data_IF_245743308856
#
_entry.id   IF_245743308856
#
_cell.length_a   1.000
_cell.length_b   1.000
_cell.length_c   1.000
_cell.angle_alpha   90.00
_cell.angle_beta   90.00
_cell.angle_gamma   90.00
#
_symmetry.space_group_name_H-M   'P 1'
#
loop_
_entity.id
_entity.type
_entity.pdbx_description
1 polymer ?
#
# COMPACT_ATOMS: atom_id res chain seq x y z
N UNK A 1 17.95 -6.66 27.42
CA UNK A 1 17.87 -7.86 27.85
C UNK A 1 16.62 -7.40 26.97
N UNK A 2 16.63 -8.71 25.35
CA UNK A 2 15.34 -8.91 24.25
C UNK A 2 14.08 -9.75 25.30
N UNK A 3 13.10 -9.19 25.31
CA UNK A 3 12.36 -10.02 26.22
C UNK A 3 11.76 -11.20 25.58
N UNK A 4 11.78 -12.55 26.13
CA UNK A 4 11.35 -13.51 25.86
C UNK A 4 10.30 -13.66 24.73
N UNK A 5 10.47 -13.88 23.55
CA UNK A 5 9.27 -14.58 22.34
C UNK A 5 8.36 -15.38 23.08
N UNK A 6 7.38 -15.11 23.03
CA UNK A 6 6.21 -16.49 23.40
C UNK A 6 6.58 -17.28 22.53
N UNK A 7 6.49 -18.79 23.23
CA UNK A 7 6.55 -19.85 22.05
C UNK A 7 5.93 -20.16 21.02
N UNK A 8 4.68 -19.91 21.09
CA UNK A 8 3.71 -19.81 20.42
C UNK A 8 3.82 -18.77 19.11
N UNK A 9 4.72 -17.95 19.22
CA UNK A 9 4.89 -16.67 17.99
C UNK A 9 6.17 -17.20 17.05
N UNK A 10 6.64 -17.95 17.49
CA UNK A 10 7.91 -18.61 17.08
C UNK A 10 7.52 -19.78 16.24
N UNK A 11 6.29 -20.63 16.58
CA UNK A 11 5.93 -21.88 16.00
C UNK A 11 5.55 -21.03 14.67
N UNK A 12 4.74 -20.03 15.17
CA UNK A 12 3.91 -19.54 13.72
C UNK A 12 5.04 -18.96 12.37
N UNK A 13 5.71 -18.09 12.92
CA UNK A 13 6.46 -17.39 12.28
C UNK A 13 7.38 -18.80 11.31
N UNK A 14 7.97 -19.75 11.46
CA UNK A 14 8.12 -20.92 11.14
C UNK A 14 7.01 -21.61 10.54
N UNK A 15 5.69 -21.72 10.69
CA UNK A 15 4.75 -22.44 9.85
C UNK A 15 4.84 -21.59 8.78
N UNK A 16 4.46 -19.91 8.95
CA UNK A 16 4.73 -19.15 8.24
C UNK A 16 5.52 -18.85 7.03
N UNK A 17 7.10 -18.93 7.49
CA UNK A 17 8.62 -19.41 6.47
C UNK A 17 8.00 -20.25 5.44
N UNK A 18 7.42 -21.56 6.14
CA UNK A 18 7.45 -22.74 5.12
C UNK A 18 6.43 -22.56 4.12
N UNK A 19 5.35 -21.42 4.63
CA UNK A 19 4.47 -21.71 3.43
C UNK A 19 4.66 -20.63 2.47
N UNK A 20 5.09 -19.69 2.60
CA UNK A 20 5.55 -18.51 1.87
C UNK A 20 6.73 -18.80 1.34
N UNK A 21 7.63 -20.05 1.63
CA UNK A 21 8.65 -20.28 0.77
C UNK A 21 7.98 -21.48 -0.26
N UNK A 22 7.51 -22.29 0.41
CA UNK A 22 6.47 -23.00 -0.46
C UNK A 22 4.77 -22.56 -1.46
N UNK A 23 4.89 -21.46 -1.27
CA UNK A 23 4.28 -20.26 -2.41
C UNK A 23 4.88 -20.15 -2.97
N UNK A 24 6.38 -19.85 -2.99
CA UNK A 24 7.26 -18.91 -4.00
C UNK A 24 7.30 -17.45 -3.56
N UNK A 25 7.01 -16.79 -2.89
CA UNK A 25 6.30 -15.49 -1.91
C UNK A 25 8.15 -15.26 -1.17
N UNK A 26 9.20 -15.70 -2.21
CA UNK A 26 10.40 -15.54 -1.53
C UNK A 26 11.06 -14.20 -0.34
N UNK A 27 10.57 -13.03 -1.05
CA UNK A 27 10.51 -11.93 -0.23
C UNK A 27 10.10 -11.77 1.29
N UNK A 28 8.99 -12.24 0.98
CA UNK A 28 8.07 -12.46 2.64
C UNK A 28 8.51 -13.20 2.83
N UNK A 29 8.76 -14.80 2.55
CA UNK A 29 9.75 -15.97 3.39
C UNK A 29 10.96 -15.35 4.06
N UNK A 30 12.03 -14.78 3.63
CA UNK A 30 13.20 -14.46 4.02
C UNK A 30 12.32 -13.27 5.10
N UNK A 31 12.13 -12.42 5.08
CA UNK A 31 11.95 -11.63 5.63
C UNK A 31 10.95 -11.79 7.20
N UNK A 32 10.13 -13.06 7.41
CA UNK A 32 9.75 -13.59 8.16
C UNK A 32 10.93 -14.80 8.51
N UNK A 33 11.75 -15.13 8.05
CA UNK A 33 12.73 -16.07 8.55
C UNK A 33 13.65 -14.72 9.20
N UNK A 34 14.16 -13.85 8.66
CA UNK A 34 14.77 -13.08 9.15
C UNK A 34 14.61 -12.94 10.87
N UNK A 35 13.40 -12.85 10.98
CA UNK A 35 12.80 -12.55 12.28
C UNK A 35 12.80 -13.19 13.18
N UNK A 36 12.58 -15.19 12.67
CA UNK A 36 12.97 -16.13 13.40
C UNK A 36 14.23 -16.37 13.89
N UNK A 37 15.17 -16.01 12.74
CA UNK A 37 16.90 -15.94 13.39
C UNK A 37 16.96 -15.24 14.54
N UNK A 38 16.54 -13.30 14.35
CA UNK A 38 16.71 -12.31 15.28
C UNK A 38 16.20 -13.00 16.75
N UNK A 39 15.47 -13.86 16.95
CA UNK A 39 14.71 -14.43 17.74
C UNK A 39 15.82 -15.61 18.39
N UNK A 40 16.63 -15.57 17.72
CA UNK A 40 17.91 -16.95 18.22
C UNK A 40 17.69 -18.52 17.91
N UNK A 41 17.07 -18.48 16.93
CA UNK A 41 16.96 -19.74 16.30
C UNK A 41 17.40 -20.37 15.17
N UNK A 42 17.67 -21.70 15.02
CA UNK A 42 18.10 -22.07 13.83
C UNK A 42 17.82 -22.65 12.93
N UNK A 43 17.74 -22.38 11.71
CA UNK A 43 16.98 -23.40 10.82
C UNK A 43 17.07 -24.68 11.17
N UNK A 44 15.93 -26.22 10.94
CA UNK A 44 16.06 -27.10 10.59
C UNK A 44 16.53 -27.45 9.30
N UNK A 45 17.13 -28.55 8.94
CA UNK A 45 17.14 -28.99 7.70
C UNK A 45 16.38 -28.79 6.75
N UNK A 46 14.99 -29.05 7.29
CA UNK A 46 14.11 -28.60 5.96
C UNK A 46 13.86 -27.41 5.74
N UNK A 47 14.12 -26.38 6.47
CA UNK A 47 13.85 -24.88 6.60
C UNK A 47 15.06 -24.68 6.10
N UNK A 48 16.46 -24.89 5.89
CA UNK A 48 17.84 -24.83 5.35
C UNK A 48 17.32 -25.06 3.78
N UNK A 49 16.99 -26.14 3.81
CA UNK A 49 16.82 -26.29 1.94
C UNK A 49 15.76 -25.76 1.53
N UNK A 50 14.67 -25.14 2.03
CA UNK A 50 13.57 -23.94 1.51
C UNK A 50 14.31 -22.55 1.46
N UNK A 51 15.59 -21.77 2.02
CA UNK A 51 16.08 -20.85 2.13
C UNK A 51 17.04 -20.94 1.31
N UNK A 52 17.68 -22.04 1.05
CA UNK A 52 18.88 -22.34 -0.44
C UNK A 52 18.11 -22.64 -1.72
N UNK A 53 16.77 -22.92 -1.86
CA UNK A 53 16.11 -22.92 -3.07
C UNK A 53 15.53 -21.41 -3.29
N UNK A 54 14.88 -20.73 -1.96
CA UNK A 54 14.71 -19.02 -2.09
C UNK A 54 15.88 -18.41 -2.50
N UNK A 55 17.47 -18.58 -1.89
CA UNK A 55 18.39 -17.93 -1.82
C UNK A 55 18.58 -18.43 -3.99
N UNK A 56 18.44 -19.49 -4.51
CA UNK A 56 18.71 -19.78 -5.70
C UNK A 56 17.67 -19.65 -6.84
N UNK A 57 16.51 -19.25 -6.01
CA UNK A 57 15.86 -18.93 -6.95
C UNK A 57 15.09 -20.60 -7.86
N UNK A 58 15.08 -21.45 -7.38
CA UNK A 58 14.32 -22.79 -7.58
C UNK A 58 13.14 -22.93 -7.63
N UNK A 59 12.24 -22.09 -6.79
CA UNK A 59 10.78 -22.01 -6.15
C UNK A 59 10.08 -21.76 -7.26
N UNK A 60 9.17 -22.46 -8.05
CA UNK A 60 8.52 -22.04 -8.93
C UNK A 60 7.01 -21.60 -8.05
N UNK A 61 6.15 -20.60 -8.21
CA UNK A 61 5.61 -19.87 -8.24
C UNK A 61 4.27 -21.19 -7.58
N UNK A 62 3.89 -21.78 -7.00
CA UNK A 62 2.76 -22.52 -6.35
C UNK A 62 1.80 -21.35 -5.97
N UNK A 63 0.66 -21.62 -5.79
CA UNK A 63 -0.95 -21.13 -5.75
C UNK A 63 -0.26 -21.62 -3.98
N UNK A 64 -0.31 -19.91 -3.25
CA UNK A 64 -0.70 -20.23 -1.85
C UNK A 64 -1.98 -21.07 -1.53
N UNK A 65 -2.21 -21.93 -1.27
CA UNK A 65 -3.43 -22.94 -1.15
C UNK A 65 -4.25 -22.34 0.55
N UNK A 66 -5.67 -22.30 -0.10
CA UNK A 66 -6.70 -21.67 0.88
C UNK A 66 -6.57 -21.99 2.64
N UNK A 67 -6.17 -23.72 2.32
CA UNK A 67 -6.26 -24.74 3.62
C UNK A 67 -5.25 -24.35 4.05
N UNK A 68 -4.45 -23.81 3.64
CA UNK A 68 -2.93 -23.90 4.89
C UNK A 68 -2.91 -22.23 5.18
N UNK A 69 -3.47 -21.38 4.80
CA UNK A 69 -3.99 -20.56 5.07
C UNK A 69 -4.66 -20.18 6.61
N UNK A 70 -5.94 -21.07 6.34
CA UNK A 70 -6.74 -21.63 7.74
C UNK A 70 -6.02 -22.07 8.65
N UNK A 71 -5.34 -23.09 8.48
CA UNK A 71 -4.55 -24.08 8.76
C UNK A 71 -3.38 -23.25 10.16
N UNK A 72 -2.86 -21.94 9.37
CA UNK A 72 -1.80 -21.16 10.11
C UNK A 72 -3.28 -20.39 11.13
N UNK A 73 -4.27 -19.87 10.68
CA UNK A 73 -4.79 -19.29 11.66
C UNK A 73 -5.58 -19.98 12.62
N UNK A 74 -5.49 -21.11 12.54
CA UNK A 74 -6.37 -21.92 13.81
C UNK A 74 -5.49 -21.98 14.35
N UNK A 75 -3.79 -21.77 14.71
CA UNK A 75 -3.26 -21.39 15.61
C UNK A 75 -2.44 -20.44 17.03
N UNK A 76 -3.18 -19.45 16.31
CA UNK A 76 -2.67 -18.34 16.84
C UNK A 76 -3.92 -17.29 17.99
N UNK A 77 -3.28 -16.95 19.53
CA UNK A 77 -3.69 -16.34 20.04
C UNK A 77 -4.03 -14.76 19.56
N UNK A 78 -5.06 -14.46 20.22
CA UNK A 78 -6.51 -13.06 19.58
C UNK A 78 -5.15 -11.85 19.17
N UNK A 79 -3.83 -11.46 20.55
CA UNK A 79 -3.35 -10.18 20.38
C UNK A 79 -2.12 -10.01 19.13
N UNK A 80 -1.41 -11.31 18.16
CA UNK A 80 -0.98 -11.01 16.96
C UNK A 80 -0.93 -10.85 15.98
N UNK A 81 -2.63 -10.90 16.06
CA UNK A 81 -3.61 -12.33 14.94
C UNK A 81 -3.88 -10.49 13.84
N UNK A 82 -3.93 -9.31 13.91
CA UNK A 82 -4.06 -8.56 12.98
C UNK A 82 -2.78 -8.34 11.23
N UNK A 83 -1.38 -9.02 11.93
CA UNK A 83 -0.31 -8.61 10.86
C UNK A 83 -0.50 -10.11 10.05
N UNK A 84 -0.46 -11.07 10.78
CA UNK A 84 -0.90 -12.51 9.76
C UNK A 84 -2.11 -12.19 9.16
N UNK A 85 -3.33 -11.60 9.68
CA UNK A 85 -4.48 -11.31 8.78
C UNK A 85 -3.89 -10.81 7.61
N UNK A 86 -3.11 -10.07 7.64
CA UNK A 86 -2.75 -8.48 6.32
C UNK A 86 -1.92 -9.15 5.35
N UNK A 87 -1.55 -10.12 6.31
CA UNK A 87 -0.39 -10.95 5.63
C UNK A 87 -0.38 -12.62 4.78
N UNK A 88 -1.73 -12.61 5.43
CA UNK A 88 -2.57 -14.00 4.71
C UNK A 88 -3.60 -13.13 3.71
N UNK A 89 -4.24 -12.30 3.87
CA UNK A 89 -4.88 -11.48 2.85
C UNK A 89 -4.24 -10.92 1.46
N UNK A 90 -2.95 -10.32 1.86
CA UNK A 90 -2.30 -9.97 0.97
C UNK A 90 -1.71 -11.47 -0.14
N UNK A 91 -1.63 -12.75 0.52
CA UNK A 91 -1.21 -13.45 -0.29
C UNK A 91 -2.02 -14.38 -0.84
N UNK A 92 -2.96 -14.36 -0.92
CA UNK A 92 -4.71 -14.84 -1.26
C UNK A 92 -4.55 -13.97 -2.59
N UNK A 93 -4.50 -12.53 -2.12
CA UNK A 93 -4.68 -11.23 -3.68
C UNK A 93 -4.02 -11.79 -4.35
N UNK A 94 -2.60 -11.73 -4.01
CA UNK A 94 -1.53 -11.82 -4.85
C UNK A 94 -1.41 -13.18 -5.76
N UNK A 95 -1.90 -14.28 -4.85
CA UNK A 95 -2.17 -15.63 -5.72
C UNK A 95 -3.59 -15.83 -6.41
N UNK A 96 -3.68 -14.30 -6.59
CA UNK A 96 -5.48 -14.45 -7.70
C UNK A 96 -6.59 -14.75 -7.25
N UNK A 97 -6.42 -14.97 -5.84
CA UNK A 97 -7.51 -15.99 -4.91
C UNK A 97 -8.84 -15.19 -4.39
N UNK A 98 -9.42 -14.25 -5.51
CA UNK A 98 -10.36 -13.80 -5.04
C UNK A 98 -11.54 -14.06 -4.09
N UNK A 99 -12.05 -15.29 -4.25
CA UNK A 99 -12.47 -16.04 -3.83
C UNK A 99 -12.49 -15.94 -2.56
N UNK A 100 -11.11 -16.69 -2.19
CA UNK A 100 -10.34 -16.84 -0.69
C UNK A 100 -10.50 -15.57 0.34
N UNK A 101 -9.73 -14.44 -0.44
CA UNK A 101 -9.99 -13.31 0.15
C UNK A 101 -11.02 -12.95 0.57
N UNK A 102 -12.28 -13.03 -0.71
CA UNK A 102 -13.78 -12.54 0.02
C UNK A 102 -14.20 -13.34 1.35
N UNK A 103 -13.64 -14.82 1.66
CA UNK A 103 -13.98 -15.76 2.57
C UNK A 103 -13.49 -14.98 3.42
N UNK A 104 -12.17 -15.17 3.43
CA UNK A 104 -11.35 -14.91 4.63
C UNK A 104 -12.16 -13.48 5.24
N UNK A 105 -12.10 -12.37 4.44
CA UNK A 105 -12.47 -10.89 5.00
C UNK A 105 -14.20 -10.94 5.92
N UNK A 106 -15.14 -11.77 5.06
CA UNK A 106 -16.23 -12.09 6.33
C UNK A 106 -15.72 -12.67 7.27
N UNK A 107 -15.01 -13.74 7.45
CA UNK A 107 -14.65 -14.33 8.45
C UNK A 107 -14.16 -13.76 9.40
N UNK A 108 -13.00 -12.90 9.21
CA UNK A 108 -12.22 -12.37 10.35
C UNK A 108 -12.23 -10.92 10.21
N UNK A 109 -13.02 -10.38 9.54
CA UNK A 109 -13.52 -9.12 9.94
C UNK A 109 -12.72 -8.06 9.76
N UNK A 110 -11.41 -7.72 8.73
CA UNK A 110 -10.24 -6.98 8.98
C UNK A 110 -10.61 -5.77 9.09
N UNK A 111 -11.04 -4.41 10.06
CA UNK A 111 -11.96 -3.13 10.11
C UNK A 111 -10.35 -2.30 9.90
N UNK A 112 -9.69 -2.77 8.37
CA UNK A 112 -8.39 -1.71 8.68
C UNK A 112 -8.45 -1.78 6.80
N UNK A 113 -8.08 -0.51 6.67
CA UNK A 113 -8.17 0.12 5.18
C UNK A 113 -7.04 -0.67 4.25
N UNK A 114 -6.42 -0.71 4.88
CA UNK A 114 -5.22 -1.63 3.76
C UNK A 114 -6.09 -2.96 3.68
N UNK A 115 -6.71 -3.64 4.65
CA UNK A 115 -7.31 -5.00 4.64
C UNK A 115 -8.33 -5.40 3.27
N UNK A 116 -9.17 -3.66 3.28
CA UNK A 116 -10.33 -3.28 2.27
C UNK A 116 -9.14 -2.92 1.00
N UNK A 117 -8.17 -2.33 1.18
CA UNK A 117 -7.71 -1.95 -0.15
C UNK A 117 -6.95 -2.99 -0.93
N UNK A 118 -6.40 -3.75 -0.19
CA UNK A 118 -6.23 -4.95 -0.35
C UNK A 118 -7.02 -6.30 -1.25
N UNK A 119 -8.71 -6.53 -0.30
CA UNK A 119 -9.34 -6.94 -1.09
C UNK A 119 -9.90 -6.49 -2.41
N UNK A 120 -9.90 -4.74 -3.07
CA UNK A 120 -10.26 -4.50 -3.80
C UNK A 120 -9.51 -4.63 -5.14
N UNK A 121 -7.88 -4.64 -4.76
CA UNK A 121 -6.89 -4.50 -5.58
C UNK A 121 -7.12 -6.25 -5.96
N UNK A 122 -7.26 -7.59 -5.45
CA UNK A 122 -7.57 -8.62 -5.35
C UNK A 122 -7.94 -8.69 -6.54
N UNK A 123 -9.12 -8.16 -6.61
CA UNK A 123 -10.31 -8.17 -7.74
C UNK A 123 -9.91 -7.44 -9.26
N UNK A 124 -8.59 -6.71 -8.87
CA UNK A 124 -8.07 -6.42 -10.21
C UNK A 124 -7.13 -7.25 -11.03
N UNK A 125 -6.71 -8.15 -9.54
CA UNK A 125 -5.48 -9.26 -10.33
C UNK A 125 -5.98 -10.49 -11.16
N UNK A 126 -6.83 -10.66 -11.42
CA UNK A 126 -7.66 -11.30 -12.09
C UNK A 126 -7.22 -11.03 -13.61
N UNK A 127 -6.05 -11.72 -14.49
CA UNK A 127 -5.36 -11.03 -15.43
C UNK A 127 -6.71 -11.06 -16.60
N UNK A 128 -7.88 -11.80 -17.01
CA UNK A 128 -8.90 -12.13 -18.45
C UNK A 128 -8.95 -10.76 -18.76
N UNK A 129 -7.82 -10.42 -19.71
CA UNK A 129 -7.97 -9.18 -20.43
C UNK A 129 -9.24 -8.39 -20.80
N UNK A 130 -10.17 -9.50 -21.41
CA UNK A 130 -11.49 -9.36 -21.56
C UNK A 130 -12.74 -8.79 -20.94
N UNK A 131 -12.75 -8.16 -19.65
CA UNK A 131 -13.98 -8.64 -19.01
C UNK A 131 -13.42 -7.02 -18.15
N UNK A 132 -13.21 -6.07 -18.46
CA UNK A 132 -12.79 -4.98 -17.51
C UNK A 132 -13.78 -4.03 -17.62
N UNK A 133 -15.08 -3.59 -18.05
CA UNK A 133 -16.45 -3.24 -17.94
C UNK A 133 -17.25 -4.11 -16.52
N UNK A 134 -17.23 -5.62 -16.55
CA UNK A 134 -17.52 -6.29 -15.64
C UNK A 134 -16.81 -6.14 -14.54
N UNK A 135 -15.38 -5.88 -14.45
CA UNK A 135 -13.94 -5.91 -13.16
C UNK A 135 -14.35 -4.53 -12.68
N UNK A 136 -14.66 -3.57 -13.04
CA UNK A 136 -15.02 -2.29 -12.69
C UNK A 136 -15.96 -2.28 -12.05
N UNK A 137 -17.58 -2.47 -12.73
CA UNK A 137 -18.35 -2.83 -12.04
C UNK A 137 -18.54 -3.92 -10.73
N UNK A 138 -17.66 -5.05 -10.69
CA UNK A 138 -17.43 -5.88 -9.69
C UNK A 138 -16.57 -4.87 -8.63
N UNK A 139 -15.80 -4.06 -8.79
CA UNK A 139 -15.00 -3.03 -8.02
C UNK A 139 -15.88 -2.67 -7.28
N UNK A 140 -16.65 -1.48 -7.58
CA UNK A 140 -17.88 -0.73 -7.47
C UNK A 140 -18.21 -1.19 -6.78
N UNK A 141 -19.54 -2.08 -6.70
CA UNK A 141 -20.33 -2.99 -6.34
C UNK A 141 -20.10 -3.53 -4.99
N UNK A 142 -17.97 -3.56 -4.74
CA UNK A 142 -17.97 -4.36 -3.70
C UNK A 142 -17.13 -2.85 -2.70
N UNK A 143 -17.11 -2.17 -3.55
CA UNK A 143 -16.56 -0.74 -2.59
C UNK A 143 -18.13 -0.38 -1.87
N UNK A 144 -19.18 -0.24 -2.68
CA UNK A 144 -20.13 0.25 -2.17
C UNK A 144 -20.67 -0.59 -1.26
N UNK A 145 -20.81 -2.00 -1.23
CA UNK A 145 -20.97 -2.72 -0.03
C UNK A 145 -20.02 -2.61 1.01
N UNK A 146 -18.85 -2.41 0.91
CA UNK A 146 -17.93 -2.16 2.03
C UNK A 146 -18.24 -0.43 2.87
N UNK A 147 -18.50 0.59 1.78
CA UNK A 147 -19.28 1.69 2.12
C UNK A 147 -20.50 1.37 3.77
N UNK A 148 -21.07 0.37 2.87
CA UNK A 148 -22.76 0.15 4.01
C UNK A 148 -22.13 -0.42 4.83
N UNK A 149 -21.00 -1.33 4.82
CA UNK A 149 -20.33 -1.86 6.42
C UNK A 149 -19.32 -0.83 7.33
N UNK A 150 -19.46 0.12 6.47
CA UNK A 150 -19.25 1.40 7.44
C UNK A 150 -17.11 2.28 7.24
N UNK A 151 -17.08 1.27 6.27
CA UNK A 151 -15.90 1.76 5.42
C UNK A 151 -15.76 2.91 4.64
N UNK A 152 -14.90 3.72 5.12
CA UNK A 152 -14.17 4.73 4.79
C UNK A 152 -13.14 4.76 3.78
N UNK A 153 -13.50 5.28 2.68
CA UNK A 153 -11.92 4.94 1.74
C UNK A 153 -11.64 6.63 1.62
N UNK A 154 -9.55 5.92 1.28
CA UNK A 154 -9.34 6.69 1.40
C UNK A 154 -8.60 7.12 -0.01
N UNK A 155 -7.15 7.78 -0.02
CA UNK A 155 -6.15 8.40 -0.76
C UNK A 155 -5.94 7.20 -1.63
N UNK A 156 -5.37 5.80 -1.08
CA UNK A 156 -5.25 4.53 -1.52
C UNK A 156 -6.16 3.72 -2.34
N UNK A 157 -7.74 4.22 -1.89
CA UNK A 157 -8.81 3.51 -2.01
C UNK A 157 -9.10 3.97 -3.42
N UNK A 158 -9.32 5.69 -3.61
CA UNK A 158 -8.69 6.01 -5.13
C UNK A 158 -7.92 5.74 -6.52
N UNK A 159 -6.79 5.47 -6.15
CA UNK A 159 -5.77 4.84 -6.54
C UNK A 159 -5.83 3.62 -7.41
N UNK A 160 -6.68 2.63 -6.25
CA UNK A 160 -7.20 1.71 -7.12
C UNK A 160 -8.04 1.53 -7.47
N UNK A 161 -9.17 2.64 -7.42
CA UNK A 161 -10.42 2.58 -8.16
C UNK A 161 -9.76 3.21 -9.73
N UNK A 162 -9.05 4.27 -9.41
CA UNK A 162 -7.83 4.96 -11.11
C UNK A 162 -7.23 3.89 -11.68
N UNK A 163 -7.00 2.99 -11.04
CA UNK A 163 -5.93 1.68 -11.69
C UNK A 163 -6.83 0.92 -12.43
N UNK A 164 -8.16 0.68 -11.88
CA UNK A 164 -9.22 0.17 -12.45
C UNK A 164 -10.05 1.10 -13.59
N UNK A 165 -10.37 2.11 -13.18
CA UNK A 165 -11.03 2.82 -14.66
C UNK A 165 -9.58 3.04 -15.83
N UNK A 166 -8.98 3.35 -15.98
CA UNK A 166 -7.42 3.46 -16.42
C UNK A 166 -7.27 2.12 -17.19
N UNK A 167 -7.43 1.16 -16.71
CA UNK A 167 -7.26 -0.35 -17.45
C UNK A 167 -8.39 -0.50 -18.50
N UNK A 168 -9.49 0.51 -18.33
CA UNK A 168 -10.31 0.58 -19.04
C UNK A 168 -10.62 1.64 -20.25
N UNK A 169 -9.62 1.09 -21.82
CA UNK A 169 -9.43 2.10 -22.54
C UNK A 169 -10.72 2.78 -23.25
N UNK A 170 -11.43 2.02 -23.70
CA UNK A 170 -13.00 2.24 -24.38
C UNK A 170 -14.03 3.26 -23.28
N UNK A 171 -13.64 3.33 -22.51
CA UNK A 171 -14.30 4.66 -21.57
C UNK A 171 -13.10 5.74 -21.15
N UNK A 172 -12.34 5.91 -20.92
CA UNK A 172 -11.33 6.54 -20.56
C UNK A 172 -10.71 7.05 -22.39
N UNK A 173 -11.52 7.86 -23.03
CA UNK A 173 -10.52 8.79 -23.96
C UNK A 173 -9.57 9.83 -23.23
N UNK A 174 -8.46 10.15 -24.22
CA UNK A 174 -7.72 10.73 -23.41
C UNK A 174 -8.04 12.25 -23.01
N UNK A 175 -9.07 12.63 -23.69
CA UNK A 175 -9.90 14.34 -23.43
C UNK A 175 -10.32 13.82 -22.08
N UNK A 176 -10.91 12.46 -21.44
CA UNK A 176 -11.84 12.22 -20.77
C UNK A 176 -10.47 11.94 -19.32
N UNK A 177 -9.79 11.68 -19.36
CA UNK A 177 -8.28 11.53 -18.61
C UNK A 177 -7.59 12.70 -18.52
N UNK A 178 -7.54 13.79 -19.57
CA UNK A 178 -7.33 15.02 -18.71
C UNK A 178 -7.92 15.63 -17.66
N UNK A 179 -9.14 15.57 -18.34
CA UNK A 179 -10.12 16.06 -17.31
C UNK A 179 -10.32 15.35 -15.89
N UNK A 180 -10.29 14.21 -16.11
CA UNK A 180 -10.04 13.22 -14.50
C UNK A 180 -8.46 13.48 -13.77
N UNK A 181 -7.54 13.98 -14.54
CA UNK A 181 -6.61 14.58 -13.59
C UNK A 181 -6.69 15.58 -13.44
N UNK A 182 -6.97 16.89 -14.54
CA UNK A 182 -7.50 17.94 -13.48
C UNK A 182 -7.96 18.14 -12.13
N UNK A 183 -8.93 17.34 -12.26
CA UNK A 183 -10.23 17.06 -10.76
C UNK A 183 -8.89 16.32 -9.88
N UNK A 184 -8.35 15.35 -9.96
CA UNK A 184 -7.34 14.78 -8.85
C UNK A 184 -6.77 16.30 -8.21
N UNK A 185 -5.53 16.78 -9.06
CA UNK A 185 -5.94 17.85 -8.94
C UNK A 185 -6.26 18.68 -8.14
N UNK A 186 -6.99 19.10 -8.58
CA UNK A 186 -7.85 20.09 -7.40
C UNK A 186 -8.34 19.52 -6.92
N UNK A 187 -8.78 18.37 -6.71
CA UNK A 187 -8.83 17.56 -5.13
C UNK A 187 -7.47 17.43 -4.06
N UNK A 188 -6.52 18.51 -4.36
CA UNK A 188 -6.25 18.53 -3.30
C UNK A 188 -4.32 17.40 -3.35
N UNK A 189 -4.41 17.04 -4.62
CA UNK A 189 -3.21 16.25 -5.01
C UNK A 189 -2.11 17.25 -5.14
N UNK A 190 -1.00 17.15 -5.28
CA UNK A 190 -0.08 18.12 -5.43
C UNK A 190 -0.01 18.64 -7.07
N UNK A 191 0.63 19.42 -7.80
CA UNK A 191 0.77 19.98 -9.10
C UNK A 191 -0.19 20.97 -9.77
N UNK A 192 -1.00 21.81 -9.02
CA UNK A 192 -0.68 22.97 -9.66
C UNK A 192 0.21 23.87 -9.78
N UNK A 193 0.63 24.40 -10.87
CA UNK A 193 1.86 25.30 -10.38
C UNK A 193 1.00 26.99 -10.29
N UNK A 194 1.93 27.57 -9.52
CA UNK A 194 1.18 28.70 -8.63
C UNK A 194 0.76 29.77 -10.04
N UNK A 195 -0.47 30.32 -10.09
CA UNK A 195 -1.44 30.97 -11.14
C UNK A 195 -2.65 30.22 -12.14
N UNK A 196 -2.27 28.85 -12.55
CA UNK A 196 -2.93 27.75 -13.06
C UNK A 196 -3.71 27.47 -12.19
N UNK A 197 -4.91 27.53 -12.79
CA UNK A 197 -6.24 26.57 -12.05
C UNK A 197 -6.11 25.06 -11.98
N UNK A 198 -5.96 24.60 -13.47
CA UNK A 198 -5.95 23.42 -13.58
C UNK A 198 -4.63 22.69 -14.74
N UNK A 199 -3.97 21.82 -14.49
CA UNK A 199 -3.03 21.37 -15.65
C UNK A 199 -3.22 21.06 -16.75
N UNK A 200 -4.35 20.98 -17.44
CA UNK A 200 -4.96 20.82 -18.71
C UNK A 200 -5.99 21.71 -19.19
N UNK A 201 -6.29 22.68 -18.14
CA UNK A 201 -7.17 23.62 -18.21
C UNK A 201 -8.93 23.52 -18.74
N UNK A 202 -8.89 22.03 -18.33
CA UNK A 202 -10.42 20.78 -18.99
C UNK A 202 -11.17 21.36 -18.14
N UNK A 203 -12.23 22.40 -19.02
CA UNK A 203 -13.39 23.10 -17.91
C UNK A 203 -14.68 21.93 -18.15
N UNK A 204 -15.04 21.68 -16.48
CA UNK A 204 -15.85 20.61 -16.44
C UNK A 204 -17.01 21.10 -16.89
N UNK A 205 -17.82 21.09 -18.01
CA UNK A 205 -19.06 20.59 -18.02
C UNK A 205 -19.75 19.82 -17.36
N UNK A 206 -20.52 20.26 -15.98
CA UNK A 206 -21.18 19.56 -15.19
C UNK A 206 -22.06 18.47 -15.82
N UNK A 207 -21.50 17.30 -16.30
CA UNK A 207 -22.20 15.98 -16.21
C UNK A 207 -21.60 14.90 -15.39
N UNK A 208 -23.04 14.43 -14.65
CA UNK A 208 -22.94 14.32 -13.24
C UNK A 208 -22.32 12.34 -13.79
N UNK A 209 -20.94 12.68 -14.04
CA UNK A 209 -20.29 11.03 -14.73
C UNK A 209 -20.17 10.36 -12.76
N UNK A 210 -19.16 9.12 -13.20
CA UNK A 210 -19.58 8.35 -12.04
C UNK A 210 -17.82 8.63 -11.60
N UNK A 211 -17.66 9.50 -11.52
CA UNK A 211 -15.99 10.33 -10.66
C UNK A 211 -16.46 10.92 -9.50
N UNK A 212 -18.08 11.66 -9.72
CA UNK A 212 -18.58 12.50 -8.59
C UNK A 212 -18.58 11.41 -7.51
N UNK A 213 -18.19 10.20 -7.56
CA UNK A 213 -17.96 9.11 -6.13
C UNK A 213 -16.79 9.64 -5.74
N UNK A 214 -15.94 9.56 -6.08
CA UNK A 214 -13.98 10.22 -5.97
C UNK A 214 -14.42 11.33 -5.03
N UNK A 215 -15.10 12.34 -5.58
CA UNK A 215 -15.23 13.70 -4.46
C UNK A 215 -15.18 13.65 -3.09
N UNK A 216 -15.86 12.20 -2.22
CA UNK A 216 -15.93 12.52 -0.97
C UNK A 216 -14.73 11.75 -0.37
N UNK A 217 -13.95 11.07 -1.12
CA UNK A 217 -12.84 10.31 -0.76
C UNK A 217 -11.54 10.93 -0.49
N UNK A 218 -11.73 12.74 -0.50
CA UNK A 218 -10.21 13.05 -0.95
C UNK A 218 -10.31 13.97 0.77
N UNK A 219 -10.97 14.06 1.52
CA UNK A 219 -10.77 14.54 2.65
C UNK A 219 -9.70 13.54 3.36
N UNK A 220 -8.74 14.20 3.71
CA UNK A 220 -7.44 14.36 3.93
C UNK A 220 -6.34 13.83 3.65
N UNK A 221 -4.67 13.99 4.30
CA UNK A 221 -3.56 14.45 4.33
C UNK A 221 -3.22 13.57 2.82
N UNK A 222 -2.29 14.43 1.89
CA UNK A 222 -1.67 13.61 0.91
C UNK A 222 -0.28 13.62 0.90
N UNK A 223 0.33 12.19 1.47
CA UNK A 223 1.56 11.90 1.31
C UNK A 223 1.80 11.60 -0.47
N UNK A 224 3.09 12.33 -0.77
CA UNK A 224 3.23 12.06 -2.23
C UNK A 224 3.89 10.95 -2.48
N UNK A 225 4.66 10.59 -1.75
CA UNK A 225 5.25 8.81 -2.21
C UNK A 225 4.23 8.26 -1.67
N UNK A 226 3.41 7.56 -1.66
CA UNK A 226 2.27 7.17 -0.87
C UNK A 226 1.02 7.11 -2.07
N UNK A 227 0.83 8.25 -2.06
CA UNK A 227 -0.75 8.58 -3.11
C UNK A 227 -0.65 9.07 -4.18
N UNK A 228 0.57 10.68 -4.11
CA UNK A 228 0.41 11.16 -5.34
C UNK A 228 1.34 10.52 -6.54
N UNK A 229 2.70 10.28 -6.16
CA UNK A 229 3.57 9.70 -7.12
C UNK A 229 3.13 8.24 -7.88
N UNK A 230 2.05 7.03 -6.86
CA UNK A 230 1.66 6.36 -7.88
C UNK A 230 0.05 6.79 -8.84
N UNK A 231 0.00 7.68 -8.47
CA UNK A 231 -1.15 8.48 -9.45
C UNK A 231 -0.53 8.90 -10.27
N UNK A 232 0.20 9.95 -10.12
CA UNK A 232 0.86 10.17 -11.82
C UNK A 232 1.76 8.77 -12.85
N UNK A 233 2.41 8.23 -12.13
CA UNK A 233 2.85 7.31 -13.05
C UNK A 233 1.80 6.07 -13.50
N UNK A 234 0.45 6.10 -12.80
CA UNK A 234 -0.79 5.39 -13.64
C UNK A 234 -0.85 6.53 -14.95
N UNK A 235 -1.28 7.66 -14.53
CA UNK A 235 -1.60 8.99 -15.78
C UNK A 235 -0.63 8.46 -16.87
N UNK A 236 0.73 8.68 -16.36
CA UNK A 236 1.82 8.84 -17.56
C UNK A 236 1.62 7.25 -18.60
N UNK A 237 1.33 6.60 -17.57
CA UNK A 237 1.63 5.53 -18.39
C UNK A 237 -0.14 5.44 -18.86
N UNK A 238 -0.99 5.72 -18.82
CA UNK A 238 -2.56 5.85 -19.51
C UNK A 238 -2.52 6.91 -20.46
N UNK A 239 -1.65 7.95 -20.57
CA UNK A 239 -1.88 8.43 -21.84
C UNK A 239 -0.88 7.89 -22.78
N UNK A 240 0.37 7.70 -22.35
CA UNK A 240 1.06 7.01 -23.62
C UNK A 240 0.56 5.50 -23.96
N UNK A 241 -0.35 4.82 -23.38
CA UNK A 241 -1.25 3.85 -23.95
C UNK A 241 -2.35 4.28 -25.37
N UNK A 242 -2.18 5.52 -24.94
CA UNK A 242 -3.52 6.24 -25.43
C UNK A 242 -3.23 7.45 -26.60
N UNK A 243 -1.53 7.49 -26.78
CA UNK A 243 -1.17 8.04 -27.98
C UNK A 243 -0.67 9.69 -27.76
N UNK A 244 -1.38 10.15 -26.42
CA UNK A 244 -1.09 11.56 -26.02
C UNK A 244 0.07 11.83 -25.03
N UNK A 245 1.34 11.81 -26.29
CA UNK A 245 2.41 12.27 -25.56
C UNK A 245 2.74 13.30 -25.06
N UNK A 246 1.68 14.27 -25.49
CA UNK A 246 1.50 15.62 -24.60
C UNK A 246 1.33 15.77 -23.31
N UNK A 247 0.30 14.91 -23.23
CA UNK A 247 -0.32 14.83 -21.92
C UNK A 247 0.24 14.26 -20.84
N UNK A 248 1.31 13.12 -21.39
CA UNK A 248 2.28 12.12 -20.60
C UNK A 248 3.32 13.04 -20.03
N UNK A 249 3.76 13.93 -20.92
CA UNK A 249 5.29 14.89 -20.65
C UNK A 249 5.00 15.77 -20.01
N UNK A 250 3.48 16.34 -19.58
CA UNK A 250 3.11 17.37 -18.68
C UNK A 250 2.90 16.85 -17.19
N UNK A 251 2.19 15.74 -17.44
CA UNK A 251 1.99 14.99 -16.04
C UNK A 251 4.04 14.44 -15.58
N UNK A 252 4.68 14.07 -16.45
CA UNK A 252 6.25 13.91 -15.88
C UNK A 252 6.91 15.48 -15.52
N UNK A 253 7.00 16.27 -16.25
CA UNK A 253 6.75 18.03 -15.51
C UNK A 253 6.48 18.02 -14.49
N UNK A 254 5.37 17.97 -13.74
CA UNK A 254 4.41 17.75 -12.36
C UNK A 254 4.98 17.34 -11.28
N UNK A 255 5.13 15.47 -12.17
CA UNK A 255 5.65 15.02 -10.91
C UNK A 255 6.58 15.43 -10.12
N UNK A 256 7.84 15.10 -11.32
CA UNK A 256 9.70 15.74 -11.24
C UNK A 256 9.51 16.90 -10.27
N UNK A 257 8.28 18.50 -10.33
CA UNK A 257 8.78 19.47 -9.11
C UNK A 257 7.88 19.18 -8.18
N UNK A 258 6.66 18.08 -8.14
CA UNK A 258 6.51 17.61 -6.63
C UNK A 258 7.49 16.77 -5.97
N UNK A 259 8.41 15.70 -6.90
CA UNK A 259 9.11 15.48 -6.29
C UNK A 259 10.59 16.28 -6.27
N UNK A 260 10.29 17.42 -6.38
CA UNK A 260 11.41 18.27 -6.22
C UNK A 260 11.15 18.87 -4.66
N UNK A 261 9.68 19.57 -4.64
CA UNK A 261 8.98 20.03 -3.36
C UNK A 261 9.34 18.97 -2.14
N UNK A 262 8.72 17.77 -2.11
CA UNK A 262 9.23 16.92 -1.33
C UNK A 262 10.75 16.34 -0.61
N UNK A 263 11.82 16.75 -1.47
CA UNK A 263 12.89 16.62 -1.16
C UNK A 263 13.79 17.92 -0.35
N UNK A 264 12.94 19.34 -1.11
CA UNK A 264 12.87 20.22 -0.25
C UNK A 264 12.36 20.26 1.50
N UNK A 265 11.16 19.54 1.66
CA UNK A 265 10.58 19.23 2.92
C UNK A 265 11.50 18.40 3.83
N UNK A 266 11.77 17.53 3.18
CA UNK A 266 12.40 16.12 4.05
C UNK A 266 13.95 17.03 4.64
N UNK A 267 14.52 17.65 3.76
CA UNK A 267 15.59 18.25 3.94
C UNK A 267 15.63 19.39 5.07
N UNK A 268 14.51 20.04 4.78
CA UNK A 268 14.28 21.32 6.07
C UNK A 268 13.67 20.96 7.39
N UNK A 269 12.97 19.51 7.07
CA UNK A 269 12.65 19.19 8.38
C UNK A 269 13.70 18.14 8.90
N UNK A 270 14.31 17.55 8.54
CA UNK A 270 16.06 17.10 8.72
C UNK A 270 16.67 18.09 9.70
N UNK A 271 16.62 19.22 8.99
CA UNK A 271 17.97 20.36 9.55
C UNK A 271 17.01 21.08 10.82
N UNK A 272 15.74 20.75 11.03
CA UNK A 272 14.85 21.20 11.89
C UNK A 272 14.99 20.57 13.00
N UNK A 273 15.11 18.91 12.66
CA UNK A 273 15.65 17.78 14.09
C UNK A 273 16.49 17.88 14.40
N UNK A 274 17.68 18.41 13.25
CA UNK A 274 19.42 18.23 13.86
C UNK A 274 19.39 19.73 14.82
N UNK A 275 18.34 20.86 14.69
CA UNK A 275 18.81 22.09 15.43
C UNK A 275 17.90 21.46 16.70
N UNK A 276 16.84 20.79 16.60
CA UNK A 276 16.67 20.25 18.30
C UNK A 276 17.39 19.59 19.27
N UNK A 277 18.21 18.95 18.35
CA UNK A 277 19.13 18.01 19.39
C UNK A 277 20.22 18.92 19.76
N UNK A 278 20.66 19.53 18.88
CA UNK A 278 21.99 20.58 19.52
C UNK A 278 21.05 21.55 20.56
N UNK A 279 19.95 21.74 20.10
CA UNK A 279 19.79 22.20 22.08
C UNK A 279 19.35 21.69 23.37
N UNK A 280 18.94 20.48 22.77
CA UNK A 280 18.92 19.47 23.98
C UNK A 280 19.59 19.02 24.51
N UNK A 281 21.39 19.38 23.81
CA UNK A 281 22.68 18.73 24.54
C UNK A 281 23.36 19.61 25.32
N UNK A 282 22.74 20.69 24.99
CA UNK A 282 23.65 22.13 25.78
C UNK A 282 22.88 22.50 26.97
N UNK A 283 21.43 22.25 27.09
CA UNK A 283 20.54 22.37 28.37
C UNK A 283 20.92 20.91 29.42
N UNK A 284 21.51 20.16 29.27
CA UNK A 284 21.68 19.45 29.98
C UNK A 284 22.82 19.26 30.84
N UNK A 285 23.86 20.13 31.03
CA UNK A 285 25.29 20.76 31.55
C UNK A 285 25.17 21.79 32.51
N UNK A 286 23.80 22.08 32.86
CA UNK A 286 23.85 23.06 34.56
C UNK A 286 22.71 22.42 35.20
N UNK A 287 23.33 21.86 36.13
CA UNK A 287 23.18 21.58 37.38
C UNK A 287 22.98 20.00 38.01
N UNK A 288 24.26 19.99 39.10
CA UNK A 288 24.42 19.85 40.01
C UNK A 288 26.04 20.55 40.89
N UNK A 289 25.84 21.68 41.05
CA UNK A 289 26.59 22.15 42.24
C UNK A 289 26.57 21.63 43.36
N UNK A 290 27.59 20.86 44.26
CA UNK A 290 27.05 20.48 44.94
C UNK A 290 27.02 21.89 46.00
N UNK A 291 26.43 22.20 46.70
CA UNK A 291 25.90 23.10 48.06
C UNK A 291 26.25 21.99 49.04
N UNK A 292 26.99 23.01 49.81
CA UNK A 292 27.41 22.65 51.30
C UNK A 292 27.35 21.43 52.38
N UNK A 293 28.47 21.26 52.47
CA UNK A 293 29.03 21.09 53.57
C UNK A 293 29.65 21.81 54.62
N UNK A 294 28.56 22.19 55.69
CA UNK A 294 29.06 22.84 57.01
C UNK A 294 29.10 21.77 57.91
N UNK A 295 30.39 22.41 58.57
CA UNK A 295 31.46 21.09 59.83
C UNK A 295 30.36 21.24 61.09
#
# INVERSE_FOLDING_TARGET
MIPPTHPNRLVVHRLLFHYLASAGARTLARTVWEEVRQAGHKPTTRESLLLLDIKIGRLKRKRVSPSAVKALMRKEPKAGVQRLYSLALRLLARGGQSYGVNKFTRRFSPRTSSAFNTLLHSRLASSRSKRNARQVKAVFAKLNALISEKFIPDRVTVNVLLKCLLRWPAVTSSTKLRLLFDQLVSSGYPGVVPGETAPFGTQWEATPSQLGLLRPMLTGEVSFRRHAKPMYLMFIKAFYLRGDRSAAKKVIGILKAAELEEKERDVAEAAARRRTRTQGRAGGSLGVLPSDIEC
#
